data_IF_529788368180
#
_entry.id   IF_529788368180
#
_cell.length_a   1.000
_cell.length_b   1.000
_cell.length_c   1.000
_cell.angle_alpha   90.00
_cell.angle_beta   90.00
_cell.angle_gamma   90.00
#
_symmetry.space_group_name_H-M   'P 1'
#
loop_
_entity.id
_entity.type
_entity.pdbx_description
1 polymer ?
#
# COMPACT_ATOMS: atom_id res chain seq x y z
N UNK A 1 13.40 -37.15 -1.32
CA UNK A 1 13.22 -37.21 -0.05
C UNK A 1 11.16 -36.62 0.36
N UNK A 2 10.53 -36.76 1.19
CA UNK A 2 9.45 -35.88 1.23
C UNK A 2 9.66 -34.95 2.26
N UNK A 3 8.55 -33.46 1.96
CA UNK A 3 8.76 -31.95 2.76
C UNK A 3 8.83 -31.97 4.33
N UNK A 4 8.15 -32.66 4.47
CA UNK A 4 8.19 -33.06 6.29
C UNK A 4 9.57 -33.66 6.72
N UNK A 5 10.79 -34.31 6.26
CA UNK A 5 11.54 -34.16 6.32
C UNK A 5 12.48 -33.58 5.76
N UNK A 6 12.33 -33.53 4.93
CA UNK A 6 13.35 -31.98 4.15
C UNK A 6 13.32 -30.72 5.13
N UNK A 7 12.07 -30.39 5.84
CA UNK A 7 12.21 -29.27 6.52
C UNK A 7 12.44 -29.50 8.07
N UNK A 8 12.73 -30.44 8.58
CA UNK A 8 13.21 -31.46 9.83
C UNK A 8 14.81 -31.29 9.93
N UNK A 9 15.18 -31.60 8.50
CA UNK A 9 16.46 -31.82 8.05
C UNK A 9 17.62 -30.46 8.13
N UNK A 10 16.71 -29.46 7.28
CA UNK A 10 17.31 -28.22 7.35
C UNK A 10 17.37 -27.41 8.66
N UNK A 11 16.19 -27.44 9.74
CA UNK A 11 15.77 -27.14 11.03
C UNK A 11 17.54 -27.99 11.92
N UNK A 12 17.97 -28.79 11.46
CA UNK A 12 18.99 -29.63 11.97
C UNK A 12 20.09 -28.93 11.39
N UNK A 13 20.49 -28.35 10.39
CA UNK A 13 21.49 -28.46 9.50
C UNK A 13 22.61 -29.51 8.49
N UNK A 14 21.30 -30.55 8.18
CA UNK A 14 21.59 -31.41 7.44
C UNK A 14 21.10 -31.67 5.89
N UNK A 15 21.53 -32.31 5.58
CA UNK A 15 21.08 -32.41 3.80
C UNK A 15 20.45 -30.96 3.33
N UNK A 16 21.35 -29.95 3.60
CA UNK A 16 20.72 -28.49 3.61
C UNK A 16 20.25 -28.39 1.86
N UNK A 17 21.13 -28.94 0.94
CA UNK A 17 20.72 -28.20 -0.58
C UNK A 17 20.13 -29.41 -0.89
N UNK A 18 19.65 -30.71 -0.79
CA UNK A 18 18.52 -31.56 -1.06
C UNK A 18 17.06 -31.42 -0.37
N UNK A 19 17.13 -30.59 1.04
CA UNK A 19 16.54 -30.05 1.50
C UNK A 19 15.73 -28.71 1.24
N UNK A 20 16.71 -28.33 0.50
CA UNK A 20 16.49 -26.79 -0.05
C UNK A 20 15.49 -27.03 -1.54
N UNK A 21 16.24 -27.94 -1.99
CA UNK A 21 15.56 -28.24 -3.59
C UNK A 21 14.06 -28.59 -3.21
N UNK A 22 14.23 -29.15 -2.55
CA UNK A 22 12.39 -29.94 -1.82
C UNK A 22 11.01 -28.92 -1.82
N UNK A 23 11.76 -27.94 -0.48
CA UNK A 23 11.16 -27.07 -0.09
C UNK A 23 10.82 -25.66 -0.96
N UNK A 24 12.03 -25.36 -1.66
CA UNK A 24 11.63 -24.30 -2.68
C UNK A 24 10.69 -25.06 -3.79
N UNK A 25 10.71 -26.06 -4.42
CA UNK A 25 9.68 -26.80 -5.50
C UNK A 25 8.46 -26.44 -5.24
N UNK A 26 8.45 -26.82 -3.67
CA UNK A 26 7.07 -26.90 -3.10
C UNK A 26 6.36 -25.42 -2.90
N UNK A 27 7.25 -24.71 -2.74
CA UNK A 27 6.99 -23.18 -2.27
C UNK A 27 6.61 -22.42 -3.67
N UNK A 28 7.42 -22.77 -5.17
CA UNK A 28 7.05 -22.22 -6.40
C UNK A 28 5.66 -22.90 -6.20
N UNK A 29 5.27 -24.17 -6.36
CA UNK A 29 4.27 -24.66 -6.41
C UNK A 29 3.27 -24.16 -5.95
N UNK A 30 3.05 -23.17 -4.95
CA UNK A 30 2.21 -23.02 -3.85
C UNK A 30 1.90 -21.70 -4.90
N UNK A 31 2.92 -20.74 -4.67
CA UNK A 31 2.79 -19.67 -5.21
C UNK A 31 2.12 -19.35 -6.67
N UNK A 32 2.31 -20.43 -7.62
CA UNK A 32 2.32 -20.35 -8.67
C UNK A 32 0.41 -20.91 -8.69
N UNK A 33 0.41 -21.71 -7.71
CA UNK A 33 -1.30 -22.04 -7.42
C UNK A 33 -1.86 -20.79 -7.15
N UNK A 34 -1.54 -20.26 -5.65
CA UNK A 34 -1.77 -18.87 -5.60
C UNK A 34 -2.24 -17.97 -6.52
N UNK A 35 -1.35 -17.27 -7.50
CA UNK A 35 -1.10 -16.60 -7.82
C UNK A 35 -2.48 -16.97 -9.16
N UNK A 36 -2.19 -18.26 -9.66
CA UNK A 36 -3.00 -18.49 -11.19
C UNK A 36 -4.86 -18.33 -10.67
N UNK A 37 -5.06 -18.99 -8.80
CA UNK A 37 -6.59 -18.41 -8.32
C UNK A 37 -6.72 -17.32 -8.26
N UNK A 38 -5.74 -16.86 -7.77
CA UNK A 38 -6.33 -14.95 -7.34
C UNK A 38 -6.33 -14.56 -8.51
N UNK A 39 -5.57 -14.48 -9.68
CA UNK A 39 -5.69 -13.77 -11.19
C UNK A 39 -7.09 -14.53 -11.66
N UNK A 40 -7.73 -15.54 -11.84
CA UNK A 40 -8.85 -15.73 -12.25
C UNK A 40 -9.96 -14.71 -11.64
N UNK A 41 -9.96 -14.40 -10.19
CA UNK A 41 -10.59 -13.47 -9.85
C UNK A 41 -10.67 -12.26 -10.03
N UNK A 42 -9.72 -11.66 -10.17
CA UNK A 42 -8.83 -9.94 -10.07
C UNK A 42 -9.30 -9.99 -11.85
N UNK A 43 -8.87 -10.86 -12.42
CA UNK A 43 -9.34 -11.04 -14.36
C UNK A 43 -10.30 -10.59 -14.94
N UNK A 44 -11.48 -11.34 -13.77
CA UNK A 44 -12.95 -10.99 -14.24
C UNK A 44 -13.13 -9.62 -13.60
N UNK A 45 -12.94 -9.10 -12.91
CA UNK A 45 -13.11 -7.63 -12.09
C UNK A 45 -12.29 -6.84 -13.56
N UNK A 46 -11.16 -7.18 -13.28
CA UNK A 46 -10.92 -6.21 -14.81
C UNK A 46 -11.01 -6.13 -16.12
N UNK A 47 -12.38 -7.66 -16.52
CA UNK A 47 -13.03 -7.66 -17.80
C UNK A 47 -14.18 -6.95 -17.35
N UNK A 48 -14.90 -7.18 -16.27
CA UNK A 48 -15.85 -6.23 -16.34
C UNK A 48 -15.96 -4.79 -16.13
N UNK A 49 -15.15 -4.50 -16.12
CA UNK A 49 -15.10 -2.51 -16.10
C UNK A 49 -14.10 -2.09 -17.29
N UNK A 50 -13.75 -2.84 -17.94
CA UNK A 50 -12.74 -2.74 -19.18
C UNK A 50 -12.87 -1.61 -20.40
N UNK A 51 -14.42 -1.04 -20.20
CA UNK A 51 -14.96 0.17 -21.24
C UNK A 51 -14.98 1.40 -20.65
N UNK A 52 -14.70 1.11 -18.98
CA UNK A 52 -14.32 2.78 -18.39
C UNK A 52 -13.01 2.95 -18.10
N UNK A 53 -12.12 1.36 -18.38
CA UNK A 53 -10.65 1.87 -18.37
C UNK A 53 -9.92 1.93 -19.97
N UNK A 54 -10.79 2.02 -20.71
CA UNK A 54 -10.19 2.47 -22.39
C UNK A 54 -10.98 3.60 -22.54
N UNK A 55 -9.79 4.40 -21.52
CA UNK A 55 -10.41 5.69 -21.90
C UNK A 55 -9.19 6.87 -22.83
N UNK A 56 -7.53 6.15 -22.32
CA UNK A 56 -6.96 6.81 -23.60
C UNK A 56 -5.70 5.97 -23.97
N UNK A 57 -5.04 5.65 -24.60
CA UNK A 57 -4.00 5.10 -25.66
C UNK A 57 -3.16 4.86 -24.36
N UNK A 58 -2.63 4.82 -23.25
CA UNK A 58 -1.80 4.41 -22.45
C UNK A 58 -2.45 3.28 -21.78
N UNK A 59 -4.04 3.38 -21.42
CA UNK A 59 -4.63 1.97 -20.31
C UNK A 59 -4.62 1.26 -21.24
N UNK A 60 -4.97 2.12 -22.80
CA UNK A 60 -5.41 0.75 -23.78
C UNK A 60 -4.47 0.02 -24.29
N UNK A 61 -3.28 0.49 -23.80
CA UNK A 61 -1.59 -0.44 -24.61
C UNK A 61 -1.70 -1.36 -23.35
N UNK A 62 -1.68 -1.15 -21.95
CA UNK A 62 -1.13 -2.06 -20.72
C UNK A 62 -2.51 -2.83 -20.66
N UNK A 63 -3.80 -2.70 -21.05
CA UNK A 63 -4.54 -3.51 -20.99
C UNK A 63 -4.13 -4.48 -22.12
N UNK A 64 -4.13 -4.11 -23.05
CA UNK A 64 -4.00 -4.70 -24.42
C UNK A 64 -2.57 -5.65 -23.93
N UNK A 65 -1.39 -5.07 -23.35
CA UNK A 65 -0.13 -5.93 -22.69
C UNK A 65 -0.47 -7.17 -21.72
N UNK A 66 -1.23 -6.71 -20.54
CA UNK A 66 -1.74 -7.80 -20.03
C UNK A 66 -2.59 -8.60 -20.47
N UNK A 67 -3.62 -8.51 -21.58
CA UNK A 67 -4.18 -9.57 -22.26
C UNK A 67 -3.26 -10.50 -23.54
N UNK A 68 -2.32 -10.24 -23.63
CA UNK A 68 -1.44 -10.51 -24.49
C UNK A 68 -0.31 -11.51 -23.43
N UNK A 69 0.12 -10.61 -23.00
CA UNK A 69 0.80 -11.89 -21.66
C UNK A 69 0.10 -12.66 -21.12
N UNK A 70 -1.11 -12.73 -20.68
CA UNK A 70 -2.26 -13.83 -20.03
C UNK A 70 -2.42 -14.90 -21.49
N UNK A 71 -2.48 -14.47 -22.39
CA UNK A 71 -2.19 -15.35 -23.58
C UNK A 71 -1.18 -16.19 -23.43
N UNK A 72 0.53 -15.78 -23.54
CA UNK A 72 1.32 -16.57 -23.55
C UNK A 72 1.66 -17.07 -22.34
N UNK A 73 1.41 -17.00 -21.29
CA UNK A 73 1.56 -17.52 -19.48
C UNK A 73 0.78 -18.67 -19.45
N UNK A 74 -0.97 -18.27 -19.56
CA UNK A 74 -1.66 -19.05 -18.93
C UNK A 74 -2.24 -20.21 -20.09
N UNK A 75 -2.62 -19.71 -21.32
CA UNK A 75 -2.82 -20.42 -21.94
C UNK A 75 -1.86 -21.49 -22.96
N UNK A 76 -0.71 -20.47 -23.45
CA UNK A 76 0.01 -21.33 -24.35
C UNK A 76 1.47 -21.83 -23.45
N UNK A 77 1.11 -21.31 -22.07
CA UNK A 77 2.50 -21.66 -21.38
C UNK A 77 4.13 -21.54 -21.94
N UNK A 78 4.41 -20.49 -22.84
CA UNK A 78 5.43 -19.92 -23.25
C UNK A 78 6.07 -18.72 -22.16
N UNK A 79 6.56 -19.44 -21.24
CA UNK A 79 7.59 -18.28 -20.60
C UNK A 79 8.63 -18.44 -20.91
N UNK A 80 9.46 -16.64 -21.20
CA UNK A 80 11.38 -16.98 -21.64
C UNK A 80 11.56 -15.42 -21.22
N UNK A 81 12.82 -15.32 -20.98
CA UNK A 81 13.28 -14.39 -20.29
C UNK A 81 13.03 -12.49 -20.98
N UNK A 82 12.64 -12.98 -22.36
CA UNK A 82 11.58 -11.73 -23.02
C UNK A 82 10.70 -11.62 -22.26
N UNK A 83 9.70 -12.31 -22.04
CA UNK A 83 8.60 -12.27 -21.69
C UNK A 83 8.55 -11.55 -19.44
N UNK A 84 9.61 -12.31 -19.26
CA UNK A 84 9.86 -11.47 -17.89
C UNK A 84 10.70 -10.39 -18.03
N UNK A 85 11.36 -9.87 -18.76
CA UNK A 85 11.40 -8.65 -19.05
C UNK A 85 10.11 -7.82 -19.36
N UNK A 86 9.56 -7.94 -20.09
CA UNK A 86 8.51 -7.35 -20.58
C UNK A 86 7.38 -7.13 -19.17
N UNK A 87 6.90 -7.84 -18.83
CA UNK A 87 5.82 -8.27 -18.13
C UNK A 87 7.00 -7.23 -16.43
N UNK A 88 8.16 -7.44 -16.41
CA UNK A 88 8.90 -6.38 -14.95
C UNK A 88 8.64 -5.08 -15.91
N UNK A 89 8.82 -4.57 -16.85
CA UNK A 89 9.14 -3.30 -17.38
C UNK A 89 7.56 -2.81 -17.36
N UNK A 90 6.37 -3.33 -17.54
CA UNK A 90 5.03 -3.25 -17.73
C UNK A 90 4.53 -3.11 -15.76
N UNK A 91 5.24 -4.09 -15.49
CA UNK A 91 4.82 -3.44 -13.87
C UNK A 91 5.36 -2.32 -13.42
N UNK A 92 6.92 -1.70 -13.39
CA UNK A 92 7.52 -1.26 -13.34
C UNK A 92 6.59 0.73 -13.59
N UNK A 93 6.09 0.51 -15.02
CA UNK A 93 5.40 1.16 -15.44
C UNK A 93 3.95 1.89 -14.85
N UNK A 94 3.30 0.57 -14.10
CA UNK A 94 2.19 0.95 -13.94
C UNK A 94 2.59 1.07 -12.44
N UNK A 95 3.30 1.15 -11.55
CA UNK A 95 3.51 1.42 -10.18
C UNK A 95 3.94 2.37 -10.17
N UNK A 96 4.44 2.95 -11.01
CA UNK A 96 4.91 4.55 -11.08
C UNK A 96 3.97 5.53 -11.31
N UNK A 97 3.07 5.07 -12.38
CA UNK A 97 1.84 5.79 -12.33
C UNK A 97 0.69 5.97 -11.18
N UNK A 98 0.53 4.99 -10.31
CA UNK A 98 -0.17 4.74 -8.99
C UNK A 98 0.62 5.45 -8.12
N UNK A 99 1.75 5.50 -8.01
CA UNK A 99 2.88 6.53 -7.05
C UNK A 99 2.55 7.66 -7.30
N UNK A 100 2.65 8.16 -8.58
CA UNK A 100 1.97 9.60 -8.81
C UNK A 100 0.80 9.90 -8.37
N UNK A 101 -0.33 9.22 -8.86
CA UNK A 101 -1.74 9.33 -8.37
C UNK A 101 -1.75 9.05 -7.14
N UNK A 102 -1.02 8.51 -5.70
CA UNK A 102 -0.94 8.60 -4.25
C UNK A 102 -0.55 9.73 -3.95
N UNK A 103 0.32 10.35 -5.08
CA UNK A 103 0.92 11.59 -3.89
C UNK A 103 0.07 12.58 -4.59
N UNK A 104 -0.86 12.77 -5.48
CA UNK A 104 -1.58 13.78 -5.33
C UNK A 104 -2.59 13.56 -4.33
N UNK A 105 -3.31 12.14 -4.44
CA UNK A 105 -4.62 12.19 -3.18
C UNK A 105 -3.70 12.07 -1.99
N UNK A 106 -2.43 12.70 -1.41
CA UNK A 106 -2.10 13.01 -0.12
C UNK A 106 -1.71 14.27 -0.22
N UNK A 107 -1.45 14.79 -1.33
CA UNK A 107 -1.17 16.00 -1.52
C UNK A 107 -2.56 17.24 -1.21
N UNK A 108 -3.62 16.60 -1.54
CA UNK A 108 -5.04 17.02 -1.51
C UNK A 108 -5.70 16.90 -0.21
N UNK A 109 -5.44 15.82 0.22
CA UNK A 109 -5.85 15.30 1.85
C UNK A 109 -5.25 16.94 2.91
N UNK A 110 -4.08 17.20 2.35
CA UNK A 110 -3.35 18.29 3.42
C UNK A 110 -4.29 19.51 3.02
N UNK A 111 -4.23 19.82 2.08
CA UNK A 111 -5.70 21.07 1.51
C UNK A 111 -6.97 20.67 2.47
N UNK A 112 -7.68 19.30 1.72
CA UNK A 112 -9.12 19.33 2.95
C UNK A 112 -8.72 20.00 4.05
N UNK A 113 -7.78 18.81 4.69
CA UNK A 113 -7.21 19.35 6.43
C UNK A 113 -7.75 20.81 6.85
N UNK A 114 -7.27 21.36 5.44
CA UNK A 114 -7.30 23.18 5.36
C UNK A 114 -8.76 23.83 5.70
N UNK A 115 -8.88 23.25 4.67
CA UNK A 115 -10.48 23.87 4.31
C UNK A 115 -11.58 23.19 5.27
N UNK A 116 -11.73 21.92 5.68
CA UNK A 116 -12.79 21.47 6.85
C UNK A 116 -12.15 21.95 7.64
N UNK A 117 -11.39 22.88 8.75
CA UNK A 117 -11.42 23.25 9.82
C UNK A 117 -11.74 24.88 9.77
N UNK A 118 -12.23 25.35 8.34
CA UNK A 118 -12.42 26.69 8.55
C UNK A 118 -14.32 26.94 7.89
N UNK A 119 -14.42 25.64 8.09
CA UNK A 119 -16.03 25.53 8.09
C UNK A 119 -16.83 26.29 9.69
N UNK A 120 -18.00 26.61 9.18
CA UNK A 120 -18.55 26.96 9.91
C UNK A 120 -19.84 25.77 10.34
N UNK A 121 -18.92 24.94 11.28
CA UNK A 121 -19.69 24.03 12.09
C UNK A 121 -20.71 24.22 12.96
N UNK A 122 -22.13 23.90 13.29
CA UNK A 122 -23.17 24.39 14.09
C UNK A 122 -22.81 23.56 15.65
N UNK A 123 -21.86 22.28 15.24
CA UNK A 123 -21.88 21.63 16.47
C UNK A 123 -21.62 21.74 17.61
N UNK A 124 -22.35 21.41 18.58
CA UNK A 124 -22.05 22.11 20.10
C UNK A 124 -20.66 21.01 21.04
N UNK A 125 -20.29 21.98 21.31
CA UNK A 125 -18.93 21.59 22.32
C UNK A 125 -19.34 20.81 23.56
N UNK A 126 -18.75 19.28 23.23
CA UNK A 126 -19.14 18.71 24.46
C UNK A 126 -17.59 18.89 25.35
N UNK A 127 -17.86 18.79 26.80
CA UNK A 127 -16.23 19.18 27.32
C UNK A 127 -15.27 18.32 26.66
N UNK A 128 -14.29 19.15 26.15
CA UNK A 128 -12.83 18.50 25.95
C UNK A 128 -12.52 17.32 26.16
N UNK A 129 -12.29 17.40 27.75
CA UNK A 129 -11.79 16.17 28.37
C UNK A 129 -12.66 15.06 28.01
N UNK A 130 -14.27 14.93 28.45
CA UNK A 130 -14.52 14.47 28.19
C UNK A 130 -15.00 13.60 26.82
N UNK A 131 -14.78 14.02 25.69
CA UNK A 131 -14.59 13.81 24.37
C UNK A 131 -13.47 13.37 23.99
N UNK A 132 -12.31 13.57 24.27
CA UNK A 132 -10.68 13.01 24.52
C UNK A 132 -11.06 11.80 24.89
N UNK A 133 -11.60 11.15 26.51
CA UNK A 133 -12.09 9.93 26.69
C UNK A 133 -13.15 8.97 25.78
N UNK A 134 -13.99 9.90 25.68
CA UNK A 134 -15.27 9.17 24.12
C UNK A 134 -13.76 8.42 22.82
N UNK A 135 -13.06 8.86 22.69
CA UNK A 135 -12.51 9.15 21.33
C UNK A 135 -11.29 7.81 21.64
N UNK A 136 -10.99 7.87 23.08
CA UNK A 136 -10.09 7.09 23.21
C UNK A 136 -10.63 4.89 23.65
N UNK A 137 -11.92 5.32 24.25
CA UNK A 137 -12.50 4.69 24.39
C UNK A 137 -13.10 3.67 22.68
N UNK A 138 -13.37 4.97 22.23
CA UNK A 138 -13.48 4.59 20.95
C UNK A 138 -12.59 3.48 19.62
N UNK A 139 -11.51 4.03 20.14
CA UNK A 139 -9.89 3.97 19.36
C UNK A 139 -10.28 2.09 19.89
N UNK A 140 -10.35 1.86 21.47
CA UNK A 140 -10.07 0.66 22.24
C UNK A 140 -10.93 -0.20 22.29
N UNK A 141 -12.21 0.09 21.19
CA UNK A 141 -13.31 -0.55 21.75
C UNK A 141 -12.90 -2.07 21.38
N UNK A 142 -12.43 -2.10 19.90
CA UNK A 142 -11.81 -3.40 18.96
C UNK A 142 -10.36 -4.02 20.04
N UNK A 143 -10.42 -5.06 20.03
CA UNK A 143 -9.80 -6.14 20.19
C UNK A 143 -8.62 -6.37 19.33
N UNK A 144 -8.70 -6.43 18.14
CA UNK A 144 -7.87 -6.29 17.17
C UNK A 144 -6.93 -5.36 17.27
N UNK A 145 -5.78 -5.83 17.17
CA UNK A 145 -4.35 -4.55 16.89
C UNK A 145 -4.35 -3.76 15.76
N UNK A 146 -4.86 -4.40 14.64
CA UNK A 146 -4.66 -4.02 13.33
C UNK A 146 -5.97 -3.10 13.18
N UNK A 147 -6.81 -2.90 13.56
CA UNK A 147 -8.05 -2.11 13.70
C UNK A 147 -7.78 -0.85 14.77
N UNK A 148 -7.47 -1.57 16.28
CA UNK A 148 -6.75 0.04 17.00
C UNK A 148 -5.97 0.62 15.96
N UNK A 149 -5.11 0.16 15.37
CA UNK A 149 -3.90 1.14 14.84
C UNK A 149 -4.84 1.99 13.60
N UNK A 150 -5.69 1.44 13.07
CA UNK A 150 -6.35 2.39 11.70
C UNK A 150 -7.14 2.96 12.76
N UNK A 151 -7.97 2.91 13.55
CA UNK A 151 -8.85 4.08 14.38
C UNK A 151 -8.00 5.16 14.76
N UNK A 152 -6.63 4.65 15.10
CA UNK A 152 -6.20 5.43 16.16
C UNK A 152 -5.27 6.77 14.64
N UNK A 153 -4.99 6.09 13.44
CA UNK A 153 -3.71 7.03 12.36
C UNK A 153 -5.74 7.60 11.85
N UNK A 154 -6.67 7.56 11.54
CA UNK A 154 -7.70 8.18 11.64
C UNK A 154 -7.84 9.57 12.33
N UNK A 155 -8.19 9.18 13.68
CA UNK A 155 -8.38 10.12 14.73
C UNK A 155 -7.43 11.25 14.58
N UNK A 156 -6.02 10.91 14.66
CA UNK A 156 -4.82 11.76 14.77
C UNK A 156 -4.88 12.53 13.25
N UNK A 157 -5.15 12.44 12.57
CA UNK A 157 -5.22 12.97 11.16
C UNK A 157 -6.35 14.08 11.19
N UNK A 158 -7.43 13.64 11.96
CA UNK A 158 -8.57 14.62 12.64
C UNK A 158 -7.83 15.75 13.49
N UNK A 159 -7.40 15.54 14.11
CA UNK A 159 -7.13 16.16 15.48
C UNK A 159 -6.43 17.61 15.28
N UNK A 160 -6.65 19.17 15.61
CA UNK A 160 -5.88 20.01 15.86
C UNK A 160 -4.65 19.80 15.57
N UNK A 161 -3.77 19.82 14.60
CA UNK A 161 -1.81 20.64 14.92
C UNK A 161 -1.60 21.42 15.35
N UNK A 162 -1.04 21.14 16.51
CA UNK A 162 -0.57 22.17 17.53
C UNK A 162 0.79 22.13 18.00
N UNK A 163 1.56 21.25 17.68
CA UNK A 163 2.93 20.61 17.67
C UNK A 163 3.64 22.03 17.85
N UNK A 164 4.95 21.78 18.73
CA UNK A 164 5.93 22.33 18.04
C UNK A 164 6.73 21.78 17.81
N UNK A 165 7.49 22.71 16.79
CA UNK A 165 8.56 21.83 16.05
C UNK A 165 9.43 20.79 16.74
N UNK A 166 9.73 21.19 18.02
CA UNK A 166 10.60 20.24 18.38
C UNK A 166 9.82 19.14 19.21
N UNK A 167 8.80 19.29 19.59
CA UNK A 167 7.81 18.04 19.75
C UNK A 167 7.42 17.21 18.87
N UNK A 168 7.24 17.69 17.60
CA UNK A 168 6.93 16.76 16.28
C UNK A 168 8.30 15.68 16.10
N UNK A 169 9.34 16.52 15.87
CA UNK A 169 10.81 15.60 16.00
C UNK A 169 11.03 14.78 16.37
N UNK A 170 10.78 15.03 17.78
CA UNK A 170 10.48 14.33 18.86
C UNK A 170 10.07 12.88 18.59
N UNK A 171 8.09 13.20 18.06
CA UNK A 171 7.66 11.98 17.95
C UNK A 171 7.74 11.31 15.86
N UNK A 172 8.26 12.25 15.35
CA UNK A 172 8.84 10.92 14.36
C UNK A 172 10.38 10.37 15.23
N UNK A 173 11.20 11.18 15.61
CA UNK A 173 12.26 9.91 15.67
C UNK A 173 12.24 8.37 16.94
N UNK A 174 11.30 9.13 17.67
CA UNK A 174 10.55 7.77 18.91
C UNK A 174 9.71 7.03 17.76
N UNK A 175 9.28 7.31 17.11
CA UNK A 175 8.44 6.16 15.75
C UNK A 175 9.56 5.67 15.44
N UNK A 176 10.58 5.81 14.40
CA UNK A 176 11.32 5.72 14.04
C UNK A 176 12.19 4.93 14.78
N UNK A 177 12.39 5.08 15.88
CA UNK A 177 13.15 3.81 16.50
C UNK A 177 12.76 2.21 16.64
N UNK A 178 11.18 2.08 16.47
CA UNK A 178 10.60 0.69 15.96
C UNK A 178 10.93 -0.22 15.03
N UNK A 179 11.88 0.52 14.10
CA UNK A 179 12.55 0.17 13.22
C UNK A 179 13.76 -0.57 13.41
N UNK A 180 14.54 -1.02 14.57
CA UNK A 180 15.55 -1.32 15.17
C UNK A 180 15.36 -3.05 15.32
N UNK A 181 16.24 -3.42 14.28
CA UNK A 181 16.46 -4.58 14.57
C UNK A 181 15.69 -5.05 12.84
N UNK A 182 15.06 -4.28 12.28
CA UNK A 182 14.71 -4.53 10.68
C UNK A 182 15.62 -4.42 9.47
N UNK A 183 15.44 -4.46 8.78
CA UNK A 183 16.07 -4.40 7.23
C UNK A 183 16.56 -3.12 7.01
N UNK A 184 17.32 -2.22 6.72
CA UNK A 184 17.64 -0.77 6.45
C UNK A 184 16.52 -0.50 5.26
N UNK A 185 16.38 -0.78 4.01
CA UNK A 185 15.11 -0.74 3.05
C UNK A 185 13.67 -0.41 3.65
N UNK A 186 13.33 -1.11 4.83
CA UNK A 186 11.89 -0.43 5.17
C UNK A 186 11.89 0.59 5.75
N UNK A 187 12.60 0.88 6.32
CA UNK A 187 12.89 2.35 7.14
C UNK A 187 13.17 3.71 6.09
N UNK A 188 13.92 3.46 5.13
CA UNK A 188 14.19 3.91 3.69
C UNK A 188 12.88 4.24 3.03
N UNK A 189 12.50 2.89 3.05
CA UNK A 189 11.12 3.84 2.08
C UNK A 189 9.91 3.90 2.83
N UNK A 190 9.62 4.19 4.02
CA UNK A 190 8.97 4.67 5.06
C UNK A 190 9.49 6.79 5.00
N UNK A 191 10.51 6.47 4.90
CA UNK A 191 10.87 7.91 4.81
C UNK A 191 11.08 8.60 3.55
N UNK A 192 10.94 7.71 2.33
CA UNK A 192 10.31 8.22 1.19
C UNK A 192 8.99 8.42 1.12
N UNK A 193 8.66 7.48 1.59
CA UNK A 193 7.26 8.45 2.05
C UNK A 193 6.55 9.69 2.31
N UNK A 194 7.01 9.52 3.37
CA UNK A 194 7.31 10.68 4.41
C UNK A 194 7.70 12.06 3.64
N UNK A 195 8.65 11.85 2.95
CA UNK A 195 9.57 13.14 2.08
C UNK A 195 8.22 13.52 1.05
N UNK A 196 7.68 12.76 0.37
CA UNK A 196 6.75 12.38 -0.61
C UNK A 196 5.53 13.55 -0.09
N UNK A 197 5.05 13.37 1.00
CA UNK A 197 4.28 13.97 1.52
C UNK A 197 4.20 15.79 2.03
N UNK A 198 6.06 15.88 2.06
CA UNK A 198 6.13 17.25 2.59
C UNK A 198 6.60 17.94 1.22
N UNK A 199 7.25 16.80 -0.13
CA UNK A 199 7.66 17.56 -1.17
C UNK A 199 7.43 16.81 -2.47
N UNK A 200 6.00 16.79 -2.48
CA UNK A 200 5.73 15.92 -3.52
C UNK A 200 6.14 16.42 -5.22
N UNK A 201 6.68 17.16 -5.57
CA UNK A 201 7.31 17.18 -6.25
C UNK A 201 8.32 17.01 -6.64
N UNK A 202 8.78 15.91 -5.83
CA UNK A 202 10.20 14.77 -5.87
C UNK A 202 9.85 13.65 -6.34
N UNK A 203 8.46 13.63 -6.53
CA UNK A 203 7.84 11.86 -7.06
C UNK A 203 8.15 12.51 -8.65
N UNK A 204 8.74 11.09 -9.02
CA UNK A 204 9.06 11.10 -10.62
C UNK A 204 8.07 11.09 -11.06
N UNK A 205 7.76 11.82 -12.17
CA UNK A 205 6.45 12.42 -13.03
C UNK A 205 5.51 13.41 -12.55
N UNK A 206 5.14 13.86 -10.87
CA UNK A 206 4.47 14.70 -10.33
C UNK A 206 4.33 15.77 -11.50
N UNK A 207 3.60 16.29 -12.04
CA UNK A 207 3.35 17.38 -12.97
C UNK A 207 3.24 16.94 -14.01
N UNK A 208 3.80 15.96 -14.61
CA UNK A 208 4.26 15.25 -15.95
C UNK A 208 3.10 14.83 -16.66
N UNK A 209 3.19 13.65 -15.27
CA UNK A 209 1.87 12.81 -15.76
C UNK A 209 0.74 13.04 -14.66
N UNK A 210 -0.46 12.97 -15.65
CA UNK A 210 -2.32 13.31 -15.69
C UNK A 210 -1.88 14.70 -15.26
N UNK A 211 -1.41 15.67 -16.43
CA UNK A 211 -1.65 16.90 -16.78
C UNK A 211 -3.15 17.61 -16.15
N UNK A 212 -3.92 16.66 -16.67
CA UNK A 212 -5.37 17.29 -15.78
C UNK A 212 -5.87 17.27 -14.53
N UNK A 213 -5.60 16.16 -14.06
CA UNK A 213 -5.75 16.12 -12.16
C UNK A 213 -4.39 17.47 -11.86
N UNK A 214 -3.39 16.69 -12.31
CA UNK A 214 -2.47 18.53 -11.36
C UNK A 214 -2.92 19.61 -11.74
N UNK A 215 -3.61 20.58 -12.72
CA UNK A 215 -4.40 21.16 -12.79
C UNK A 215 -5.23 21.75 -11.90
N UNK A 216 -5.92 20.68 -11.80
CA UNK A 216 -6.96 20.72 -10.66
C UNK A 216 -6.64 20.61 -9.05
N UNK A 217 -5.57 19.98 -9.43
CA UNK A 217 -4.78 20.39 -7.76
C UNK A 217 -4.34 21.62 -7.52
N UNK A 218 -3.74 22.18 -8.42
CA UNK A 218 -3.15 23.48 -8.35
C UNK A 218 -4.39 24.75 -8.32
N UNK A 219 -5.51 24.20 -8.77
CA UNK A 219 -6.64 24.80 -9.15
C UNK A 219 -6.91 25.56 -7.35
N UNK A 220 -7.21 24.31 -6.91
CA UNK A 220 -7.44 24.01 -5.23
C UNK A 220 -6.38 24.40 -4.63
N UNK A 221 -4.99 24.60 -4.65
CA UNK A 221 -3.82 24.97 -4.09
C UNK A 221 -4.03 26.24 -3.92
N UNK A 222 -4.13 27.26 -5.26
CA UNK A 222 -4.03 28.62 -5.63
C UNK A 222 -5.55 29.17 -4.55
N UNK A 223 -6.40 28.30 -4.60
CA UNK A 223 -7.51 28.83 -3.50
C UNK A 223 -7.41 28.71 -2.17
N UNK A 224 -7.26 28.02 -1.68
CA UNK A 224 -6.73 27.47 -0.29
C UNK A 224 -6.21 28.56 0.42
N UNK A 225 -6.31 29.33 1.58
CA UNK A 225 -5.86 30.55 1.97
C UNK A 225 -6.47 29.96 3.54
N UNK A 226 -5.66 31.07 4.36
CA UNK A 226 -6.19 31.33 5.81
C UNK A 226 -7.35 32.16 6.28
N UNK A 227 -8.30 31.90 6.42
CA UNK A 227 -9.53 32.53 7.03
C UNK A 227 -10.12 33.05 5.52
N UNK A 228 -10.42 31.36 4.91
CA UNK A 228 -11.24 31.48 3.69
C UNK A 228 -12.91 31.95 4.02
N UNK A 229 -13.46 32.79 3.09
CA UNK A 229 -15.08 32.74 3.12
C UNK A 229 -15.34 31.70 2.77
N UNK A 230 -17.03 31.73 3.17
CA UNK A 230 -18.06 30.68 3.13
C UNK A 230 -18.33 30.35 1.63
N UNK A 231 -18.40 31.20 0.75
CA UNK A 231 -18.71 31.40 -0.62
C UNK A 231 -17.07 30.40 -1.46
N UNK A 232 -15.92 31.11 -0.72
CA UNK A 232 -14.70 30.22 -1.90
C UNK A 232 -14.47 28.55 -0.45
N UNK A 233 -14.81 28.61 0.42
CA UNK A 233 -14.59 27.37 0.93
C UNK A 233 -16.19 26.28 -0.12
N UNK A 234 -17.08 26.73 -0.20
CA UNK A 234 -17.99 25.62 -0.75
C UNK A 234 -17.20 25.48 -2.34
N UNK A 235 -16.94 26.32 -3.27
CA UNK A 235 -16.30 26.59 -4.39
C UNK A 235 -14.95 25.33 -4.13
N UNK A 236 -14.25 25.41 -3.22
CA UNK A 236 -13.20 24.61 -3.33
C UNK A 236 -13.68 23.33 -3.01
N UNK A 237 -14.87 22.96 -2.02
CA UNK A 237 -15.45 21.67 -1.92
C UNK A 237 -15.89 21.09 -3.19
N UNK A 238 -16.53 21.87 -4.08
CA UNK A 238 -17.22 21.19 -5.91
C UNK A 238 -15.92 20.78 -6.41
N UNK A 239 -14.92 21.86 -5.91
CA UNK A 239 -13.00 20.98 -7.11
C UNK A 239 -12.88 20.19 -6.36
N UNK A 240 -13.12 19.66 -5.17
CA UNK A 240 -12.48 18.54 -4.25
C UNK A 240 -13.30 17.62 -4.78
N UNK A 241 -14.96 17.26 -4.52
CA UNK A 241 -15.10 16.47 -4.85
C UNK A 241 -15.73 16.09 -6.54
N UNK A 242 -15.37 16.98 -7.50
CA UNK A 242 -14.95 16.67 -8.88
C UNK A 242 -13.33 16.25 -8.99
N UNK A 243 -12.12 16.63 -8.31
CA UNK A 243 -11.00 16.04 -8.41
C UNK A 243 -10.92 14.30 -7.89
N UNK A 244 -11.80 14.08 -6.85
CA UNK A 244 -11.79 12.94 -6.16
C UNK A 244 -12.34 12.05 -7.02
N UNK A 245 -13.89 12.06 -7.65
CA UNK A 245 -14.14 11.43 -8.75
C UNK A 245 -13.06 10.80 -9.95
N UNK A 246 -11.86 11.74 -9.94
CA UNK A 246 -11.80 11.62 -11.33
C UNK A 246 -10.14 10.76 -10.70
N UNK A 247 -9.67 11.05 -9.60
CA UNK A 247 -8.85 10.06 -9.19
C UNK A 247 -8.65 9.63 -8.62
N UNK A 248 -9.72 8.81 -8.31
CA UNK A 248 -10.49 7.59 -7.95
C UNK A 248 -10.65 6.41 -9.06
N UNK A 249 -11.17 7.22 -9.85
CA UNK A 249 -11.17 6.38 -10.90
C UNK A 249 -10.29 5.97 -12.03
N UNK A 250 -9.04 7.01 -11.75
CA UNK A 250 -7.40 6.67 -12.55
C UNK A 250 -7.23 5.63 -11.26
N UNK A 251 -7.12 5.93 -10.09
CA UNK A 251 -6.51 4.89 -9.14
C UNK A 251 -7.24 3.47 -9.38
N UNK A 252 -8.28 3.29 -9.10
CA UNK A 252 -9.19 2.19 -9.42
C UNK A 252 -8.45 1.70 -10.89
N UNK A 253 -8.92 2.15 -11.60
CA UNK A 253 -7.81 1.29 -12.94
C UNK A 253 -6.40 0.92 -12.76
N UNK A 254 -4.94 1.76 -11.92
CA UNK A 254 -4.22 1.49 -12.30
C UNK A 254 -3.84 -0.02 -11.03
N UNK A 255 -4.66 0.66 -10.01
CA UNK A 255 -4.47 -0.57 -8.99
C UNK A 255 -5.20 -1.95 -9.57
N UNK A 256 -6.48 -2.06 -10.37
CA UNK A 256 -6.75 -3.66 -11.12
C UNK A 256 -5.93 -3.97 -12.20
N UNK A 257 -5.02 -3.19 -12.87
CA UNK A 257 -4.13 -3.37 -13.54
C UNK A 257 -2.78 -4.21 -12.82
N UNK A 258 -2.49 -3.20 -11.73
CA UNK A 258 -1.25 -3.70 -11.20
C UNK A 258 -1.06 -5.02 -10.23
N UNK A 259 -2.74 -5.22 -9.60
CA UNK A 259 -2.89 -6.66 -9.29
C UNK A 259 -2.41 -7.76 -10.44
N UNK A 260 -3.33 -7.72 -11.28
CA UNK A 260 -3.25 -8.76 -12.27
C UNK A 260 -1.58 -8.75 -13.00
N UNK A 261 -0.85 -7.85 -12.87
CA UNK A 261 0.36 -7.92 -13.53
C UNK A 261 1.34 -8.66 -12.31
N UNK A 262 0.85 -8.58 -11.09
CA UNK A 262 1.82 -8.65 -10.02
C UNK A 262 1.54 -10.89 -10.08
N UNK A 263 0.38 -10.34 -10.37
CA UNK A 263 -0.08 -12.38 -10.59
C UNK A 263 0.74 -12.92 -11.45
N UNK A 264 0.13 -12.74 -12.42
CA UNK A 264 0.98 -12.97 -13.54
C UNK A 264 2.61 -13.03 -13.24
N UNK A 265 3.34 -12.10 -13.08
CA UNK A 265 4.56 -12.01 -12.38
C UNK A 265 4.95 -13.18 -12.12
N UNK A 266 4.61 -13.32 -10.84
CA UNK A 266 4.13 -14.57 -9.67
C UNK A 266 4.17 -16.06 -10.69
N UNK A 267 3.46 -15.85 -11.66
CA UNK A 267 3.22 -17.16 -12.15
C UNK A 267 4.48 -17.95 -12.93
N UNK A 268 5.34 -16.62 -13.72
CA UNK A 268 6.26 -16.92 -14.29
C UNK A 268 7.64 -17.25 -13.81
N UNK A 269 7.57 -16.66 -12.33
CA UNK A 269 8.99 -16.96 -11.68
C UNK A 269 8.84 -18.22 -10.89
N UNK A 270 7.47 -18.50 -10.32
CA UNK A 270 7.36 -19.40 -9.94
C UNK A 270 7.00 -20.78 -11.01
N UNK A 271 7.12 -20.81 -12.35
CA UNK A 271 7.38 -21.78 -13.40
C UNK A 271 8.17 -22.81 -13.06
N UNK A 272 7.55 -23.82 -13.34
CA UNK A 272 8.21 -25.08 -12.86
C UNK A 272 7.45 -26.47 -13.56
N UNK A 273 8.14 -27.40 -13.80
CA UNK A 273 8.08 -28.67 -14.59
C UNK A 273 6.84 -30.12 -14.49
N UNK A 274 7.12 -29.70 -12.48
CA UNK A 274 5.82 -30.67 -11.94
C UNK A 274 4.79 -29.96 -11.36
N UNK A 275 4.64 -28.66 -11.78
CA UNK A 275 3.75 -28.14 -11.26
C UNK A 275 2.17 -28.61 -12.18
N UNK A 276 1.14 -28.47 -11.09
CA UNK A 276 -0.24 -28.91 -11.29
C UNK A 276 -1.39 -27.66 -11.41
N UNK A 277 -1.41 -27.20 -12.66
CA UNK A 277 -2.23 -25.97 -12.35
C UNK A 277 -3.91 -26.29 -12.17
N UNK A 278 -4.35 -24.94 -11.19
CA UNK A 278 -5.58 -25.39 -10.93
C UNK A 278 -6.81 -25.18 -12.44
N UNK A 279 -7.27 -25.97 -12.74
CA UNK A 279 -8.13 -26.24 -14.20
C UNK A 279 -8.99 -25.61 -14.15
N UNK A 280 -10.01 -25.28 -13.29
CA UNK A 280 -11.03 -24.08 -12.96
C UNK A 280 -10.60 -22.68 -13.06
N UNK A 281 -9.65 -22.14 -12.29
CA UNK A 281 -9.02 -21.14 -12.60
C UNK A 281 -8.28 -20.99 -14.27
N UNK A 282 -8.15 -21.84 -14.78
CA UNK A 282 -7.63 -21.49 -16.21
C UNK A 282 -8.76 -21.63 -16.96
N UNK A 283 -9.99 -22.35 -16.84
CA UNK A 283 -11.06 -22.60 -17.90
C UNK A 283 -11.94 -21.16 -17.60
N UNK A 284 -11.84 -20.40 -16.21
CA UNK A 284 -12.55 -19.11 -16.28
C UNK A 284 -11.36 -18.29 -16.75
N UNK A 285 -9.76 -17.94 -16.39
CA UNK A 285 -9.19 -17.40 -17.32
C UNK A 285 -9.34 -17.14 -19.07
N UNK A 286 -10.00 -18.74 -19.54
CA UNK A 286 -9.62 -18.68 -20.71
C UNK A 286 -11.22 -18.28 -21.09
N UNK A 287 -12.44 -18.67 -20.52
CA UNK A 287 -13.70 -17.55 -20.98
C UNK A 287 -13.35 -16.12 -20.85
N UNK A 288 -12.89 -15.72 -19.42
CA UNK A 288 -13.10 -13.82 -19.99
C UNK A 288 -12.33 -13.76 -20.82
N UNK A 289 -11.01 -14.09 -21.08
CA UNK A 289 -9.98 -13.97 -22.84
C UNK A 289 -10.90 -13.74 -24.04
N UNK A 290 -12.09 -15.08 -24.26
CA UNK A 290 -12.60 -15.20 -25.25
C UNK A 290 -13.60 -13.75 -25.26
N UNK A 291 -14.10 -13.73 -24.46
CA UNK A 291 -15.56 -12.81 -24.18
C UNK A 291 -15.52 -11.55 -23.32
N UNK A 292 -14.00 -10.87 -23.41
CA UNK A 292 -13.59 -9.74 -22.78
C UNK A 292 -14.26 -8.09 -23.32
N UNK A 293 -14.34 -8.71 -24.52
CA UNK A 293 -15.55 -7.53 -25.74
C UNK A 293 -17.26 -7.95 -25.99
N UNK A 294 -17.34 -9.38 -24.96
CA UNK A 294 -18.85 -9.10 -25.40
C UNK A 294 -19.82 -8.36 -23.39
N UNK A 295 -20.12 -7.10 -23.76
CA UNK A 295 -20.50 -6.86 -22.56
C UNK A 295 -22.38 -7.28 -22.33
N UNK A 296 -22.02 -8.41 -21.67
CA UNK A 296 -23.15 -9.82 -21.28
C UNK A 296 -23.51 -9.56 -19.98
N UNK A 297 -24.20 -8.96 -19.39
CA UNK A 297 -24.83 -9.19 -18.19
C UNK A 297 -24.46 -11.04 -17.69
N UNK A 298 -24.89 -11.42 -18.44
CA UNK A 298 -25.46 -12.68 -18.40
C UNK A 298 -24.51 -13.82 -18.57
N UNK A 299 -23.26 -13.60 -19.56
CA UNK A 299 -21.70 -13.84 -18.98
C UNK A 299 -21.02 -13.83 -18.02
N UNK A 300 -20.67 -12.51 -17.53
CA UNK A 300 -20.68 -12.13 -15.88
C UNK A 300 -20.68 -12.48 -15.16
N UNK A 301 -22.12 -12.75 -15.21
CA UNK A 301 -22.77 -13.56 -13.80
C UNK A 301 -22.47 -14.99 -13.99
N UNK A 302 -22.55 -15.55 -14.91
CA UNK A 302 -21.93 -17.43 -15.36
C UNK A 302 -20.33 -17.65 -14.60
N UNK A 303 -19.78 -16.54 -15.16
CA UNK A 303 -18.33 -16.48 -14.95
C UNK A 303 -18.04 -16.52 -13.39
N UNK A 304 -18.87 -15.47 -12.72
CA UNK A 304 -19.03 -15.34 -11.33
C UNK A 304 -19.52 -16.19 -10.55
N UNK A 305 -20.65 -16.86 -11.04
CA UNK A 305 -20.95 -18.44 -10.72
C UNK A 305 -20.05 -19.10 -10.53
N UNK A 306 -19.08 -19.52 -11.21
CA UNK A 306 -17.56 -20.59 -11.71
C UNK A 306 -16.74 -19.90 -10.68
N UNK A 307 -16.68 -19.22 -10.01
CA UNK A 307 -15.75 -18.97 -9.54
C UNK A 307 -15.94 -19.25 -8.13
N UNK A 308 -17.47 -19.71 -7.55
CA UNK A 308 -17.68 -20.19 -6.48
C UNK A 308 -16.91 -21.58 -6.26
N UNK A 309 -16.36 -22.39 -7.71
CA UNK A 309 -15.28 -23.70 -7.43
C UNK A 309 -14.34 -23.20 -6.75
N UNK A 310 -14.01 -22.47 -6.94
CA UNK A 310 -12.53 -21.95 -6.35
C UNK A 310 -12.55 -21.28 -4.46
N UNK A 311 -13.75 -21.05 -4.00
CA UNK A 311 -13.66 -20.41 -3.02
C UNK A 311 -13.35 -21.70 -1.44
N UNK A 312 -12.36 -20.72 -0.61
CA UNK A 312 -11.46 -22.05 0.15
C UNK A 312 -9.97 -21.92 -0.16
N UNK A 313 -9.92 -22.13 -1.47
CA UNK A 313 -8.75 -22.32 -2.08
C UNK A 313 -8.01 -21.34 -2.32
N UNK A 314 -8.01 -20.64 -2.07
CA UNK A 314 -7.07 -18.97 -1.72
C UNK A 314 -6.72 -19.34 -0.33
N UNK A 315 -7.33 -19.50 0.19
CA UNK A 315 -6.84 -19.36 1.85
C UNK A 315 -6.76 -20.69 2.02
N UNK A 316 -6.81 -21.62 1.74
CA UNK A 316 -5.85 -22.56 1.87
C UNK A 316 -4.47 -22.60 1.53
N UNK A 317 -4.10 -22.37 0.56
CA UNK A 317 -2.79 -22.06 -0.30
C UNK A 317 -1.63 -21.18 0.49
N UNK A 318 -2.88 -19.97 0.80
CA UNK A 318 -2.02 -18.79 1.69
C UNK A 318 -1.94 -19.16 3.14
N UNK A 319 -2.81 -19.98 3.75
CA UNK A 319 -1.91 -20.86 4.65
C UNK A 319 -0.94 -21.75 4.82
N UNK A 320 -0.77 -22.49 4.01
CA UNK A 320 0.35 -23.31 3.38
C UNK A 320 1.50 -22.62 3.01
N UNK A 321 1.48 -21.38 2.49
CA UNK A 321 2.40 -20.69 2.00
C UNK A 321 3.18 -20.31 3.17
N UNK A 322 2.30 -19.63 3.97
CA UNK A 322 2.35 -19.18 5.20
C UNK A 322 3.61 -19.84 6.31
N UNK A 323 3.19 -20.63 6.39
CA UNK A 323 3.43 -22.22 7.31
C UNK A 323 4.55 -22.71 6.63
N UNK A 324 5.29 -21.96 5.81
CA UNK A 324 6.45 -22.83 4.55
C UNK A 324 7.74 -21.65 4.89
N UNK A 325 6.92 -20.14 5.41
CA UNK A 325 7.63 -18.84 4.80
C UNK A 325 9.20 -19.05 5.94
N UNK A 326 8.83 -19.78 6.93
CA UNK A 326 9.98 -19.77 8.15
C UNK A 326 11.18 -20.70 7.70
N UNK A 327 10.75 -21.60 6.82
CA UNK A 327 11.76 -22.37 6.31
C UNK A 327 12.96 -21.93 5.26
N UNK A 328 11.80 -20.96 4.43
CA UNK A 328 12.55 -20.00 3.20
C UNK A 328 13.69 -19.16 4.45
N UNK A 329 13.11 -18.31 5.04
CA UNK A 329 13.42 -17.25 6.24
C UNK A 329 15.34 -17.77 6.56
N UNK A 330 14.75 -19.33 7.24
CA UNK A 330 15.85 -19.99 7.53
C UNK A 330 17.44 -20.26 6.56
N UNK A 331 16.60 -20.72 5.22
CA UNK A 331 17.57 -20.86 3.99
C UNK A 331 18.33 -19.52 3.51
N UNK A 332 17.23 -18.17 3.42
CA UNK A 332 18.21 -16.60 3.22
C UNK A 332 18.87 -16.51 4.87
N UNK A 333 18.51 -16.14 5.58
CA UNK A 333 19.09 -16.12 7.12
C UNK A 333 20.88 -16.32 6.80
N UNK A 334 20.51 -18.49 7.30
CA UNK A 334 21.37 -19.03 7.85
C UNK A 334 22.27 -20.05 6.87
N UNK A 335 21.33 -19.93 5.76
CA UNK A 335 22.66 -21.13 4.73
C UNK A 335 22.85 -19.95 3.28
N UNK A 336 22.63 -18.99 3.18
CA UNK A 336 23.07 -18.00 2.03
C UNK A 336 24.30 -18.69 1.61
N UNK A 337 25.21 -19.30 2.07
CA UNK A 337 26.97 -19.02 2.02
C UNK A 337 27.01 -20.82 1.11
N UNK A 338 25.90 -21.34 1.64
CA UNK A 338 25.42 -22.87 0.79
C UNK A 338 24.93 -22.97 -0.26
N UNK A 339 24.14 -22.15 -0.58
CA UNK A 339 23.26 -22.12 -2.23
C UNK A 339 23.89 -21.02 -2.85
N UNK A 340 24.48 -20.17 -2.54
CA UNK A 340 25.22 -18.70 -3.32
C UNK A 340 26.11 -19.77 -4.64
N UNK A 341 25.42 -18.88 -5.62
CA UNK A 341 26.39 -19.48 -6.79
C UNK A 341 26.04 -20.73 -7.63
N UNK A 342 24.33 -21.63 -6.79
CA UNK A 342 24.52 -22.90 -7.41
C UNK A 342 23.08 -22.51 -8.12
N UNK A 343 22.51 -23.35 -8.89
CA UNK A 343 21.32 -23.48 -9.74
C UNK A 343 19.87 -22.61 -8.21
N UNK A 344 19.76 -23.68 -7.45
CA UNK A 344 18.54 -23.39 -6.51
C UNK A 344 18.49 -21.79 -6.42
N UNK A 345 19.83 -20.96 -6.56
CA UNK A 345 19.53 -19.24 -5.53
C UNK A 345 18.75 -18.76 -6.89
N UNK A 346 18.39 -19.30 -8.04
CA UNK A 346 17.79 -18.53 -8.72
C UNK A 346 15.94 -19.16 -8.05
N UNK A 347 15.90 -20.21 -8.02
CA UNK A 347 14.85 -20.43 -7.40
C UNK A 347 14.44 -20.05 -6.10
N UNK A 348 15.18 -19.91 -5.15
CA UNK A 348 14.97 -19.00 -3.95
C UNK A 348 14.69 -17.45 -4.14
N UNK A 349 15.62 -16.64 -5.35
CA UNK A 349 15.08 -15.66 -5.52
C UNK A 349 13.99 -15.78 -5.77
N UNK A 350 13.35 -16.45 -6.90
CA UNK A 350 11.96 -16.48 -7.54
C UNK A 350 11.15 -16.69 -6.31
N UNK A 351 11.41 -17.65 -5.43
CA UNK A 351 10.30 -17.55 -4.06
C UNK A 351 10.07 -16.04 -3.30
N UNK A 352 10.88 -15.27 -3.38
CA UNK A 352 11.07 -13.95 -2.67
C UNK A 352 10.67 -12.76 -3.37
N UNK A 353 10.62 -13.11 -5.16
CA UNK A 353 10.24 -12.34 -5.24
C UNK A 353 8.95 -12.53 -6.26
N UNK A 354 8.11 -13.82 -5.59
CA UNK A 354 6.85 -14.09 -5.45
C UNK A 354 6.08 -13.72 -4.24
N UNK A 355 6.77 -13.81 -3.04
CA UNK A 355 6.25 -13.31 -1.79
C UNK A 355 6.30 -11.79 -1.28
N UNK A 356 7.21 -10.81 -2.30
CA UNK A 356 7.02 -9.43 -2.24
C UNK A 356 5.53 -9.19 -3.74
N UNK A 357 6.04 -9.96 -4.60
CA UNK A 357 4.95 -9.73 -5.33
C UNK A 357 3.11 -9.89 -4.92
N UNK A 358 3.29 -10.91 -4.24
CA UNK A 358 1.87 -11.29 -3.50
C UNK A 358 1.57 -10.73 -2.33
N UNK A 359 2.16 -9.87 -1.77
CA UNK A 359 2.33 -8.61 -0.74
C UNK A 359 1.40 -7.45 -1.09
N UNK A 360 0.69 -7.05 -0.04
CA UNK A 360 0.17 -5.53 0.03
C UNK A 360 0.61 -4.57 -0.48
N UNK A 361 2.00 -4.50 -0.46
CA UNK A 361 2.78 -3.13 -1.34
C UNK A 361 2.73 -3.63 -2.55
N UNK A 362 2.71 -2.44 -3.18
CA UNK A 362 2.50 -2.32 -5.37
C UNK A 362 3.72 -1.83 -5.14
N UNK A 363 4.91 -0.87 -4.59
CA UNK A 363 5.75 -0.38 -4.84
C UNK A 363 7.04 -1.13 -4.50
N UNK A 364 6.95 -2.13 -3.86
CA UNK A 364 8.19 -2.93 -3.62
C UNK A 364 8.90 -3.08 -4.85
N UNK A 365 10.22 -2.42 -4.79
CA UNK A 365 11.67 -2.98 -5.56
C UNK A 365 11.34 -4.39 -5.64
N UNK A 366 11.95 -4.64 -6.52
CA UNK A 366 12.45 -6.37 -7.02
C UNK A 366 13.55 -7.05 -6.82
N UNK A 367 14.42 -5.85 -7.50
CA UNK A 367 16.07 -5.69 -7.14
C UNK A 367 16.86 -5.93 -5.77
N UNK A 368 16.14 -6.50 -4.87
CA UNK A 368 16.21 -6.68 -3.49
C UNK A 368 17.54 -7.73 -3.59
N UNK A 369 18.70 -7.48 -3.20
CA UNK A 369 19.76 -8.78 -3.07
C UNK A 369 19.45 -9.42 -1.91
N UNK A 370 19.83 -10.73 -2.00
CA UNK A 370 19.65 -12.16 -1.08
C UNK A 370 20.95 -12.18 -0.49
N UNK A 371 21.96 -11.29 -0.54
CA UNK A 371 22.46 -11.08 0.94
C UNK A 371 21.96 -10.27 1.93
N UNK A 372 22.07 -11.36 3.06
CA UNK A 372 21.56 -10.79 4.24
C UNK A 372 21.30 -9.18 4.62
N UNK A 373 20.53 -8.30 4.55
CA UNK A 373 20.72 -7.16 4.23
C UNK A 373 21.15 -6.85 6.07
N UNK A 374 21.71 -5.22 6.19
CA UNK A 374 22.17 -5.02 7.08
C UNK A 374 20.87 -4.68 8.28
N UNK A 375 20.59 -5.03 9.13
CA UNK A 375 19.93 -4.66 10.46
C UNK A 375 20.24 -3.24 10.88
N UNK A 376 19.21 -2.71 11.29
CA UNK A 376 19.38 -1.20 11.53
C UNK A 376 19.73 -1.64 13.24
N UNK A 377 20.88 -0.93 13.32
CA UNK A 377 21.08 -0.52 15.15
C UNK A 377 20.66 1.25 15.27
N UNK A 378 21.17 1.57 16.81
CA UNK A 378 20.55 3.14 16.77
C UNK A 378 21.52 3.81 16.06
N UNK A 379 22.72 3.84 15.85
CA UNK A 379 23.55 4.64 15.37
C UNK A 379 22.88 4.97 13.67
N UNK A 380 22.61 4.20 13.17
CA UNK A 380 22.41 4.16 11.77
C UNK A 380 20.89 4.36 11.64
N UNK A 381 20.18 4.05 12.60
CA UNK A 381 18.30 4.92 12.33
C UNK A 381 18.59 6.55 12.73
N UNK A 382 19.70 6.62 14.08
CA UNK A 382 19.45 8.09 14.17
C UNK A 382 20.49 8.89 13.52
N UNK A 383 21.80 8.03 12.55
CA UNK A 383 21.87 9.18 11.07
C UNK A 383 20.84 9.07 9.99
N UNK A 384 20.11 7.88 9.58
CA UNK A 384 19.13 8.32 8.68
C UNK A 384 17.97 9.13 9.17
N UNK A 385 17.33 9.01 10.10
CA UNK A 385 16.48 9.93 10.93
C UNK A 385 16.64 11.52 11.02
N UNK A 386 17.89 11.74 11.73
CA UNK A 386 18.52 13.27 12.00
C UNK A 386 18.59 13.92 10.18
N UNK A 387 19.12 13.19 9.21
CA UNK A 387 19.01 13.76 7.97
C UNK A 387 18.11 14.19 6.88
N UNK A 388 16.79 13.23 7.29
CA UNK A 388 15.76 13.73 7.08
C UNK A 388 15.06 14.55 7.47
N UNK A 389 14.98 14.64 9.02
CA UNK A 389 14.32 15.83 9.65
C UNK A 389 15.03 17.19 9.55
N UNK A 390 16.36 16.94 9.32
CA UNK A 390 17.23 18.35 8.44
C UNK A 390 16.83 18.92 7.46
N UNK A 391 16.23 17.54 6.59
CA UNK A 391 15.60 17.82 5.05
C UNK A 391 14.31 18.71 5.41
N UNK A 392 13.24 17.78 5.71
CA UNK A 392 12.29 18.18 6.34
C UNK A 392 11.95 19.99 6.63
N UNK A 393 13.08 20.10 7.71
CA UNK A 393 12.87 21.68 8.18
C UNK A 393 13.42 22.21 7.39
N UNK A 394 13.95 22.26 6.31
CA UNK A 394 14.37 23.21 5.16
C UNK A 394 13.14 23.82 4.40
N UNK A 395 12.32 22.45 4.27
CA UNK A 395 11.28 22.19 3.43
C UNK A 395 9.78 23.04 4.02
N UNK A 396 10.03 22.85 5.23
CA UNK A 396 8.88 24.07 6.22
C UNK A 396 8.87 24.98 6.14
N UNK A 397 10.15 25.97 6.00
CA UNK A 397 10.47 27.11 5.81
C UNK A 397 9.68 27.72 4.76
N UNK A 398 9.56 26.79 3.46
CA UNK A 398 8.92 27.41 2.38
C UNK A 398 7.10 27.63 2.45
N UNK A 399 7.06 27.10 3.36
CA UNK A 399 5.10 26.88 3.23
C UNK A 399 4.26 27.37 4.95
N UNK A 400 3.54 28.02 4.06
CA UNK A 400 2.64 28.85 5.40
C UNK A 400 1.98 28.10 6.37
N UNK A 401 1.72 28.46 7.63
CA UNK A 401 1.77 27.86 8.80
C UNK A 401 0.66 26.71 8.58
N UNK A 402 -0.65 27.53 8.22
CA UNK A 402 -1.42 26.26 7.90
C UNK A 402 -1.41 25.43 7.06
N UNK A 403 -0.27 24.96 5.87
CA UNK A 403 0.26 24.30 4.84
C UNK A 403 0.62 23.25 6.06
N UNK A 404 2.22 23.78 6.48
CA UNK A 404 2.78 22.99 7.50
C UNK A 404 1.92 22.26 8.73
N UNK A 405 0.83 22.47 9.29
CA UNK A 405 0.15 22.20 10.12
C UNK A 405 -0.51 21.16 9.58
N UNK A 406 -0.76 21.25 8.36
CA UNK A 406 -1.40 19.86 7.72
C UNK A 406 -0.52 18.86 7.10
N UNK A 407 0.48 19.41 6.58
CA UNK A 407 1.54 18.15 6.31
C UNK A 407 1.98 17.69 7.47
N UNK A 408 2.33 18.10 8.68
CA UNK A 408 2.47 17.67 10.02
C UNK A 408 1.37 16.67 10.43
N UNK A 409 0.18 16.86 10.10
CA UNK A 409 -0.97 16.35 10.92
C UNK A 409 -1.27 14.99 10.16
N UNK A 410 -0.79 15.25 8.74
CA UNK A 410 -0.64 13.73 7.59
C UNK A 410 0.88 13.01 8.04
N UNK A 411 2.11 13.46 8.74
CA UNK A 411 3.06 12.36 8.81
C UNK A 411 2.73 12.21 10.01
N UNK A 412 2.18 12.90 11.03
CA UNK A 412 1.98 11.86 12.35
C UNK A 412 0.90 10.88 12.67
N UNK A 413 -0.12 11.39 11.44
CA UNK A 413 -0.99 9.99 11.20
C UNK A 413 -0.28 8.76 10.39
N UNK A 414 0.68 9.16 9.63
CA UNK A 414 1.36 8.19 8.18
C UNK A 414 2.47 7.39 9.34
N UNK A 415 2.71 8.03 10.39
CA UNK A 415 3.97 7.27 11.59
C UNK A 415 3.62 5.69 11.84
N UNK A 416 3.98 4.82 11.97
CA UNK A 416 3.56 3.91 12.91
C UNK A 416 3.67 4.03 14.07
N UNK A 417 2.66 2.91 14.88
CA UNK A 417 1.93 3.83 16.31
C UNK A 417 3.21 3.54 17.42
N UNK A 418 3.79 5.01 17.90
CA UNK A 418 4.61 4.93 18.73
C UNK A 418 4.03 5.41 20.34
N UNK A 419 2.79 5.36 20.12
CA UNK A 419 1.79 5.24 21.56
C UNK A 419 1.67 4.17 21.93
N UNK A 420 2.47 4.36 23.28
CA UNK A 420 2.68 2.66 24.15
C UNK A 420 1.60 2.18 25.16
N UNK A 421 0.71 3.13 25.40
CA UNK A 421 -0.28 3.27 26.23
C UNK A 421 -1.62 4.01 26.39
N UNK A 422 -2.74 3.97 26.47
CA UNK A 422 -3.59 4.64 26.37
C UNK A 422 -3.79 6.02 27.09
N UNK A 423 -3.10 5.99 28.14
CA UNK A 423 -3.00 7.05 28.88
C UNK A 423 -2.16 8.45 27.89
N UNK A 424 -1.00 8.03 26.83
CA UNK A 424 -0.11 8.69 26.24
C UNK A 424 -1.21 9.19 25.11
N UNK A 425 -2.30 8.37 24.56
CA UNK A 425 -3.34 8.88 23.44
C UNK A 425 -4.39 9.96 24.14
N UNK A 426 -4.50 9.46 25.21
CA UNK A 426 -5.52 11.06 26.36
C UNK A 426 -5.03 12.05 25.62
N UNK A 427 -3.45 12.11 26.69
CA UNK A 427 -3.32 13.10 26.65
C UNK A 427 -2.67 13.97 25.83
N UNK A 428 -2.33 13.45 24.28
CA UNK A 428 -2.26 13.33 23.07
C UNK A 428 -3.59 14.28 22.62
N UNK A 429 -4.32 13.66 22.81
CA UNK A 429 -5.93 14.40 22.48
C UNK A 429 -6.01 15.42 23.24
N UNK A 430 -6.38 15.06 24.66
CA UNK A 430 -6.29 16.42 25.15
C UNK A 430 -5.70 17.19 25.49
N UNK A 431 -3.93 17.28 24.88
CA UNK A 431 -3.68 18.26 24.71
C UNK A 431 -3.78 18.97 23.12
N UNK A 432 -4.14 18.26 22.05
CA UNK A 432 -4.57 19.13 20.78
C UNK A 432 -5.50 20.18 20.99
N UNK A 433 -6.84 19.62 21.89
CA UNK A 433 -7.82 20.60 21.77
C UNK A 433 -7.70 21.66 22.44
N UNK A 434 -6.82 21.29 24.04
CA UNK A 434 -6.54 22.65 24.72
C UNK A 434 -5.76 23.51 24.27
N UNK A 435 -4.69 23.03 23.75
CA UNK A 435 -3.67 24.57 23.35
C UNK A 435 -4.64 24.83 21.61
N UNK A 436 -5.66 24.45 21.09
CA UNK A 436 -6.49 24.75 19.80
C UNK A 436 -7.63 26.19 20.41
N UNK A 437 -7.07 27.21 20.32
CA UNK A 437 -7.78 28.71 20.44
C UNK A 437 -8.82 28.85 19.44
N UNK A 438 -8.61 27.95 18.13
CA UNK A 438 -9.88 28.45 17.44
C UNK A 438 -10.84 28.09 17.05
N UNK A 439 -11.82 28.34 17.35
CA UNK A 439 -12.94 27.80 17.89
C UNK A 439 -13.83 26.97 16.95
N UNK A 440 -13.62 27.41 15.66
CA UNK A 440 -14.22 26.62 14.18
C UNK A 440 -13.22 25.63 13.93
N UNK A 441 -11.97 25.74 13.72
CA UNK A 441 -11.17 24.30 13.91
C UNK A 441 -11.47 23.35 14.86
N UNK A 442 -11.65 23.66 16.14
CA UNK A 442 -11.86 22.70 17.48
C UNK A 442 -13.74 22.26 16.92
N UNK A 443 -14.51 23.09 16.68
CA UNK A 443 -15.95 22.15 15.98
C UNK A 443 -15.82 21.98 15.09
N UNK A 444 -14.75 21.99 14.21
CA UNK A 444 -14.56 21.00 12.88
C UNK A 444 -14.02 19.87 13.20
N UNK A 445 -12.98 19.81 13.72
CA UNK A 445 -12.36 18.58 14.19
C UNK A 445 -13.27 17.72 15.47
N UNK A 446 -13.90 18.31 16.16
CA UNK A 446 -14.96 17.37 16.93
C UNK A 446 -15.76 16.91 16.29
N UNK A 447 -16.52 17.66 14.61
CA UNK A 447 -17.29 17.04 13.96
C UNK A 447 -17.65 15.97 13.33
N UNK A 448 -15.73 16.03 12.48
CA UNK A 448 -15.07 14.95 11.61
C UNK A 448 -14.64 13.71 12.69
N UNK A 449 -14.76 14.40 13.83
CA UNK A 449 -14.18 12.65 14.57
C UNK A 449 -15.11 12.30 15.07
N UNK A 450 -16.64 12.58 15.37
CA UNK A 450 -17.64 12.19 15.62
C UNK A 450 -18.23 11.40 13.94
N UNK A 451 -18.17 11.80 13.03
CA UNK A 451 -18.28 11.29 11.72
C UNK A 451 -17.73 9.99 11.46
N UNK A 452 -16.64 10.07 11.93
CA UNK A 452 -15.40 8.92 11.95
C UNK A 452 -15.77 7.94 13.09
N UNK A 453 -16.47 7.82 13.67
CA UNK A 453 -17.28 7.24 15.18
C UNK A 453 -18.26 6.58 14.83
N UNK A 454 -19.20 7.29 14.17
CA UNK A 454 -20.55 6.55 13.61
C UNK A 454 -20.42 5.93 12.38
N UNK A 455 -19.42 5.75 11.57
CA UNK A 455 -19.05 5.29 9.89
C UNK A 455 -18.72 3.76 10.75
N UNK A 456 -18.35 3.45 11.98
CA UNK A 456 -17.93 1.97 12.28
C UNK A 456 -19.26 1.59 13.43
N UNK A 457 -19.89 2.26 13.81
CA UNK A 457 -21.00 1.64 14.43
C UNK A 457 -22.07 1.10 13.40
#
# INVERSE_FOLDING_TARGET
>A
MNLNKAKKQLEKGENISESLEIIVDNQKTLYYNYALVNFAFEYIVLGTKIDDYLTNKESEWIILKIKDITERVVLDKNIDESLLKEIDSLRKNISKKLEVLTTYVDELEIYEYIVNRQENNQDFISNEEVFAKEIVSFVFASKDNVTINQKLKEVLEQLPMRLTKAKFFDYIQDSLTLYKGTPEDKLIDLLSILEKIYSPEKNEGYGEEFEDIYALVNKIKSKVSKNMEDQTIAEVKEDFLYVSTVLKENVDRYLDAIKVTNLLYTMMVCFGKNIEPNANAIKIIKEVQEKWHENNEDIIENLINELGQLEGVQEDLNFTIQKNESSIDLAVNDYYAVYKNTLIEKDINNVKTAQSLTSSSFFVDLEESNEPSNVLDDKKIYELVNAFLNQIEIEMKKDDMIIRRAKMSKIIATLPTFFKEAEAIYEYIAFAFNQCRDQREKTASISLIKELMEDYE
#
